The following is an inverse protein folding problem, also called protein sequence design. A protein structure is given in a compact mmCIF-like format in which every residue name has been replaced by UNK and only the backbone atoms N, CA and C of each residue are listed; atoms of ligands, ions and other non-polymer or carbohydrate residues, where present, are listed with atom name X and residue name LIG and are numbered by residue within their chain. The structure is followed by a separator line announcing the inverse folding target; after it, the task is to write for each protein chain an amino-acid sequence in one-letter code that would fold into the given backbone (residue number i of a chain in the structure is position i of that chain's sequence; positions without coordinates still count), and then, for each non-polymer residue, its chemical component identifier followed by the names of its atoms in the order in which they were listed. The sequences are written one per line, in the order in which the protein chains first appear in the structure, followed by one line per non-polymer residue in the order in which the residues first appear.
data_IF_930975548311
#
_entry.id   IF_930975548311
#
_cell.length_a   1.000
_cell.length_b   1.000
_cell.length_c   1.000
_cell.angle_alpha   90.00
_cell.angle_beta   90.00
_cell.angle_gamma   90.00
#
_symmetry.space_group_name_H-M   'P 1'
#
loop_
_entity.id
_entity.type
_entity.pdbx_description
1 polymer ?
#
# COMPACT_ATOMS: atom_id res chain seq x y z
N UNK A 1 -4.75 7.97 40.55
CA UNK A 1 -5.39 7.14 39.42
C UNK A 1 -5.78 8.54 38.40
N UNK A 2 -4.77 8.62 37.94
CA UNK A 2 -4.90 9.84 36.89
C UNK A 2 -5.97 9.55 35.11
N UNK A 3 -6.64 10.31 34.97
CA UNK A 3 -8.16 10.04 34.12
C UNK A 3 -7.29 10.66 33.26
N UNK A 4 -6.09 9.91 32.23
CA UNK A 4 -5.88 10.50 30.66
C UNK A 4 -6.82 11.06 30.14
N UNK A 5 -6.66 12.36 29.74
CA UNK A 5 -7.14 13.12 28.75
C UNK A 5 -7.22 12.67 27.51
N UNK A 6 -8.14 12.05 26.78
CA UNK A 6 -8.08 10.96 25.76
C UNK A 6 -7.93 12.04 24.57
N UNK A 7 -6.77 12.88 24.45
CA UNK A 7 -6.77 14.24 23.32
C UNK A 7 -6.77 13.52 22.36
N UNK A 8 -8.64 13.82 21.57
CA UNK A 8 -8.95 13.23 20.22
C UNK A 8 -7.88 13.56 19.26
N UNK A 9 -6.56 12.87 18.60
CA UNK A 9 -5.54 13.33 17.54
C UNK A 9 -6.84 13.77 16.63
N UNK A 10 -6.89 15.09 16.11
CA UNK A 10 -7.89 15.55 15.24
C UNK A 10 -6.76 15.29 13.72
N UNK A 11 -7.32 15.00 12.86
CA UNK A 11 -6.38 15.20 11.70
C UNK A 11 -6.83 15.86 10.95
N UNK A 12 -5.60 16.99 10.21
CA UNK A 12 -5.66 18.12 9.44
C UNK A 12 -5.52 17.89 8.26
N UNK A 13 -6.06 18.10 7.07
CA UNK A 13 -5.68 17.80 5.62
C UNK A 13 -4.88 19.70 5.66
N UNK A 14 -3.69 18.98 5.16
CA UNK A 14 -2.73 20.00 4.77
C UNK A 14 -2.72 20.38 3.69
N UNK A 15 -3.38 20.00 2.54
CA UNK A 15 -3.05 19.65 1.36
C UNK A 15 -3.95 18.30 0.36
N UNK A 16 -4.55 19.01 -0.88
CA UNK A 16 -4.87 17.98 -1.24
C UNK A 16 -4.45 18.17 -3.14
N UNK A 17 -3.90 17.37 -3.49
CA UNK A 17 -3.67 16.95 -5.30
C UNK A 17 -4.73 16.75 -5.83
N UNK A 18 -4.92 17.29 -7.03
CA UNK A 18 -5.75 16.68 -7.76
C UNK A 18 -5.10 16.48 -9.12
N UNK A 19 -5.25 15.26 -10.03
CA UNK A 19 -4.69 15.07 -11.21
C UNK A 19 -4.71 16.52 -12.15
N UNK A 20 -3.57 16.53 -12.52
CA UNK A 20 -3.08 18.16 -13.13
C UNK A 20 -3.63 17.63 -15.55
N UNK A 21 -3.78 16.28 -14.96
CA UNK A 21 -4.59 15.58 -16.42
C UNK A 21 -6.65 16.00 -16.02
N UNK A 22 -6.98 15.93 -17.42
CA UNK A 22 -8.44 15.94 -17.64
C UNK A 22 -8.42 14.50 -16.98
N UNK A 23 -7.70 12.99 -17.43
CA UNK A 23 -7.67 11.81 -17.23
C UNK A 23 -7.77 11.89 -15.56
N UNK A 24 -8.92 10.92 -15.87
CA UNK A 24 -8.87 10.37 -14.09
C UNK A 24 -8.21 9.90 -13.73
N UNK A 25 -7.26 10.19 -12.65
CA UNK A 25 -6.41 8.93 -12.19
C UNK A 25 -7.06 7.91 -11.53
N UNK A 26 -6.60 6.32 -11.08
CA UNK A 26 -6.78 5.38 -10.81
C UNK A 26 -5.62 4.99 -9.88
N UNK A 27 -5.50 5.17 -8.77
CA UNK A 27 -4.60 4.98 -7.30
C UNK A 27 -4.64 3.44 -7.00
N UNK A 28 -3.66 3.07 -7.53
CA UNK A 28 -4.09 1.59 -6.37
C UNK A 28 -2.73 1.97 -5.71
N UNK A 29 -1.49 1.86 -5.37
CA UNK A 29 -0.27 1.58 -5.21
C UNK A 29 -0.44 3.00 -4.99
N UNK A 30 0.89 2.85 -3.38
CA UNK A 30 1.43 3.85 -2.96
C UNK A 30 2.53 3.80 -2.10
N UNK A 31 3.44 4.50 -2.14
CA UNK A 31 4.72 4.81 -1.42
C UNK A 31 5.73 6.01 -1.58
N UNK A 32 6.56 5.87 -0.82
CA UNK A 32 7.27 7.24 -0.45
C UNK A 32 8.97 6.48 -0.62
N UNK A 33 9.44 7.08 -1.83
CA UNK A 33 10.81 7.15 -1.46
C UNK A 33 11.91 7.53 -0.63
N UNK A 34 13.04 6.84 -1.21
CA UNK A 34 14.32 7.29 -0.10
C UNK A 34 14.52 8.98 -0.28
N UNK A 35 14.38 9.58 -0.64
CA UNK A 35 14.30 11.00 -1.25
C UNK A 35 12.92 11.81 -0.85
N UNK A 36 11.99 10.94 -0.15
CA UNK A 36 11.00 11.47 0.34
C UNK A 36 9.86 11.85 -0.60
N UNK A 37 10.30 11.24 -2.19
CA UNK A 37 8.84 11.54 -2.85
C UNK A 37 8.12 10.65 -2.86
N UNK A 38 6.82 10.98 -3.19
CA UNK A 38 5.53 10.12 -3.92
C UNK A 38 5.25 9.22 -4.73
N UNK A 39 5.16 8.01 -4.55
CA UNK A 39 4.86 7.30 -6.07
C UNK A 39 3.89 6.60 -5.73
N UNK A 40 2.73 7.10 -6.76
CA UNK A 40 2.01 6.61 -6.92
C UNK A 40 1.50 5.41 -8.70
N UNK A 41 0.87 4.32 -8.30
CA UNK A 41 0.68 3.17 -9.19
C UNK A 41 -1.05 4.04 -9.62
N UNK A 42 -0.85 4.63 -11.17
CA UNK A 42 -1.86 4.83 -11.93
C UNK A 42 -2.41 3.67 -12.81
N UNK A 43 -3.62 2.83 -12.59
CA UNK A 43 -3.93 2.04 -12.85
C UNK A 43 -4.44 1.91 -14.30
N UNK A 44 -5.20 3.05 -14.53
CA UNK A 44 -6.28 3.04 -15.52
C UNK A 44 -5.16 3.93 -17.00
N UNK A 45 -4.11 4.52 -16.87
CA UNK A 45 -2.90 5.11 -17.64
C UNK A 45 -1.89 4.51 -17.78
N UNK A 46 -2.32 3.09 -17.12
CA UNK A 46 -0.98 2.54 -16.68
C UNK A 46 0.51 2.79 -16.84
N UNK A 47 0.41 3.79 -15.47
CA UNK A 47 1.80 4.60 -15.26
C UNK A 47 1.83 4.31 -13.83
N UNK A 48 2.93 4.90 -13.54
CA UNK A 48 3.91 5.20 -11.98
C UNK A 48 4.21 6.82 -12.39
N UNK A 49 3.40 8.06 -11.49
CA UNK A 49 3.82 9.23 -11.29
C UNK A 49 4.58 9.46 -9.88
N UNK A 50 5.37 10.38 -9.83
CA UNK A 50 6.26 10.39 -9.40
C UNK A 50 5.96 12.30 -8.26
N UNK A 51 5.36 12.81 -7.11
CA UNK A 51 5.15 13.69 -6.68
C UNK A 51 6.13 13.77 -5.85
N UNK A 52 7.04 15.72 -5.53
CA UNK A 52 7.64 15.88 -4.07
C UNK A 52 7.10 15.54 -2.82
N UNK A 53 7.72 16.24 -1.91
CA UNK A 53 6.96 16.14 -0.60
C UNK A 53 5.44 17.63 -0.73
N UNK A 54 5.92 18.66 -1.26
CA UNK A 54 4.77 19.47 -1.88
C UNK A 54 3.49 19.12 -2.30
N UNK A 55 3.86 17.85 -3.14
CA UNK A 55 2.70 17.84 -3.84
C UNK A 55 2.63 18.05 -5.52
N UNK A 56 4.22 18.45 -5.82
CA UNK A 56 4.14 18.97 -7.61
C UNK A 56 4.54 17.65 -8.23
N UNK A 57 3.87 18.04 -9.38
CA UNK A 57 4.06 16.63 -10.26
C UNK A 57 5.36 16.74 -10.90
N UNK A 58 5.91 15.62 -10.56
CA UNK A 58 7.67 15.63 -11.17
C UNK A 58 7.52 15.33 -12.56
N UNK A 59 7.62 13.64 -12.55
CA UNK A 59 7.73 12.76 -13.77
C UNK A 59 7.07 11.08 -13.68
N UNK A 60 7.13 10.99 -14.90
CA UNK A 60 5.82 9.84 -14.91
C UNK A 60 6.76 8.15 -15.73
N UNK A 61 6.42 7.33 -15.63
CA UNK A 61 6.73 6.23 -16.66
C UNK A 61 5.82 5.31 -16.85
N UNK A 62 5.35 4.86 -18.20
CA UNK A 62 4.29 4.47 -18.75
C UNK A 62 4.42 3.21 -19.06
N UNK A 63 3.85 2.00 -18.60
CA UNK A 63 4.20 -0.07 -18.84
C UNK A 63 3.18 -0.31 -20.12
N UNK A 64 3.51 -1.44 -20.48
CA UNK A 64 2.77 -1.85 -21.67
C UNK A 64 1.60 -2.69 -20.91
N UNK A 65 1.37 -2.93 -19.46
CA UNK A 65 0.49 -3.73 -18.49
C UNK A 65 -0.14 -2.29 -17.35
N UNK A 66 -0.50 -2.95 -16.94
CA UNK A 66 -1.52 -2.17 -15.33
C UNK A 66 -0.67 -2.37 -14.55
N UNK A 67 -0.12 -1.35 -13.38
CA UNK A 67 0.71 -1.04 -12.55
C UNK A 67 -0.39 -1.65 -11.35
N UNK A 68 0.13 -2.07 -10.64
CA UNK A 68 -1.28 -2.77 -9.48
C UNK A 68 -0.66 -2.00 -8.05
N UNK A 69 0.33 -2.62 -7.51
CA UNK A 69 1.08 -2.10 -6.46
C UNK A 69 2.63 -1.57 -6.65
N UNK A 70 2.79 -0.92 -5.69
CA UNK A 70 4.67 -0.72 -5.69
C UNK A 70 5.07 -0.43 -4.00
N UNK A 71 6.42 -0.51 -4.33
CA UNK A 71 7.14 -0.77 -2.88
C UNK A 71 8.86 -0.65 -3.03
N UNK A 72 8.98 0.66 -1.60
CA UNK A 72 10.40 0.68 -2.11
C UNK A 72 11.32 -0.38 -1.36
N UNK A 73 12.69 -0.42 -2.44
CA UNK A 73 13.39 -1.17 -2.09
C UNK A 73 14.84 -0.57 -1.58
N UNK A 74 14.60 -0.44 0.16
CA UNK A 74 15.29 -0.01 1.26
C UNK A 74 17.08 0.22 0.62
N UNK A 75 17.58 1.70 0.73
CA UNK A 75 18.93 1.54 0.21
C UNK A 75 19.59 1.28 -0.99
N UNK A 76 18.61 1.29 -2.17
CA UNK A 76 18.72 0.41 -3.44
C UNK A 76 18.28 1.90 -4.35
N UNK A 77 17.78 3.29 -4.09
CA UNK A 77 17.12 4.04 -4.84
C UNK A 77 16.47 3.32 -5.90
N UNK A 78 15.45 1.76 -5.41
CA UNK A 78 15.13 1.34 -6.79
C UNK A 78 13.28 1.42 -5.87
N UNK A 79 12.42 0.74 -6.79
CA UNK A 79 11.02 0.58 -6.29
C UNK A 79 10.51 -0.62 -7.34
N UNK A 80 9.90 -1.32 -7.12
CA UNK A 80 9.34 -2.88 -7.11
C UNK A 80 7.66 -2.28 -7.64
N UNK A 81 7.67 -2.78 -8.79
CA UNK A 81 5.80 -2.65 -9.28
C UNK A 81 5.72 -3.43 -9.82
N UNK A 82 4.63 -4.40 -9.33
CA UNK A 82 3.41 -5.29 -9.30
C UNK A 82 2.49 -4.26 -11.30
N UNK A 83 2.92 -5.75 -11.95
CA UNK A 83 2.16 -5.86 -13.64
C UNK A 83 1.21 -6.60 -14.13
N UNK A 84 0.18 -6.64 -14.22
CA UNK A 84 -0.98 -7.07 -14.75
C UNK A 84 -1.91 -6.71 -16.45
N UNK A 85 -1.76 -7.89 -16.70
CA UNK A 85 -1.98 -7.39 -17.83
C UNK A 85 -3.57 -6.61 -18.37
N UNK A 86 -5.11 -7.14 -16.87
CA UNK A 86 -6.05 -6.72 -17.03
C UNK A 86 -6.21 -6.34 -15.25
N UNK A 87 -7.50 -5.67 -14.95
CA UNK A 87 -7.55 -5.89 -13.54
C UNK A 87 -8.46 -7.04 -13.13
N UNK A 88 -8.85 -7.85 -13.74
CA UNK A 88 -9.29 -9.22 -13.39
C UNK A 88 -8.47 -10.18 -13.69
N UNK A 89 -7.46 -10.49 -14.37
CA UNK A 89 -6.62 -11.02 -15.28
C UNK A 89 -6.32 -12.70 -14.17
N UNK A 90 -6.49 -13.77 -14.41
CA UNK A 90 -5.62 -14.73 -13.38
C UNK A 90 -4.85 -15.08 -14.23
N UNK A 91 -4.01 -14.61 -15.12
CA UNK A 91 -2.65 -14.87 -16.21
C UNK A 91 -1.75 -14.43 -14.91
N UNK A 92 -0.28 -15.25 -15.29
CA UNK A 92 0.57 -14.62 -14.93
C UNK A 92 0.85 -12.87 -15.16
N UNK A 93 1.80 -12.63 -14.01
CA UNK A 93 1.91 -10.72 -14.31
C UNK A 93 3.11 -10.81 -14.59
N UNK A 94 3.90 -9.38 -14.45
CA UNK A 94 5.22 -9.24 -14.08
C UNK A 94 5.39 -8.43 -12.58
N UNK A 95 7.02 -8.62 -12.70
CA UNK A 95 7.52 -7.46 -11.27
C UNK A 95 8.53 -6.67 -12.13
N UNK A 96 8.61 -5.27 -12.08
CA UNK A 96 9.19 -4.23 -12.75
C UNK A 96 10.37 -3.83 -11.55
N UNK A 97 11.31 -3.23 -11.79
CA UNK A 97 11.77 -2.40 -11.05
C UNK A 97 12.33 -1.33 -12.00
N UNK A 98 12.41 -0.77 -11.12
CA UNK A 98 12.14 1.13 -11.16
C UNK A 98 13.52 1.88 -10.49
N UNK A 99 14.31 2.76 -11.52
CA UNK A 99 14.94 3.67 -10.62
C UNK A 99 13.86 4.77 -9.74
N UNK A 100 14.45 4.68 -8.74
CA UNK A 100 13.00 5.64 -7.73
C UNK A 100 13.27 7.16 -8.29
N UNK A 101 14.40 7.44 -8.39
CA UNK A 101 14.16 9.14 -8.56
C UNK A 101 13.93 9.55 -10.33
N UNK A 102 14.32 8.83 -11.29
CA UNK A 102 13.80 9.18 -12.17
C UNK A 102 12.90 8.28 -12.98
N UNK A 103 12.54 7.39 -12.63
CA UNK A 103 11.40 6.18 -12.62
C UNK A 103 12.35 5.57 -13.96
N UNK A 104 13.09 5.31 -14.06
CA UNK A 104 14.01 4.70 -15.22
C UNK A 104 13.34 3.16 -15.14
N UNK A 105 12.87 2.53 -16.18
CA UNK A 105 13.01 0.80 -15.73
C UNK A 105 14.56 -0.20 -15.81
N UNK A 106 14.77 -0.52 -14.92
CA UNK A 106 15.70 -1.41 -14.64
C UNK A 106 15.57 -2.85 -15.02
N UNK A 107 14.70 -3.29 -14.73
CA UNK A 107 14.30 -4.49 -14.77
C UNK A 107 13.22 -5.25 -14.98
N UNK A 108 12.37 -6.31 -15.69
CA UNK A 108 11.07 -6.76 -15.99
C UNK A 108 11.49 -7.81 -15.83
N UNK A 109 10.74 -8.94 -15.20
CA UNK A 109 10.22 -10.64 -15.60
C UNK A 109 8.91 -10.81 -15.13
N UNK A 110 8.71 -11.78 -15.79
CA UNK A 110 7.43 -12.65 -15.73
C UNK A 110 7.23 -13.64 -14.48
N UNK A 111 6.20 -13.24 -13.50
CA UNK A 111 6.10 -14.16 -12.48
C UNK A 111 5.23 -15.22 -12.49
N UNK A 112 5.44 -16.19 -12.00
CA UNK A 112 4.24 -17.44 -12.18
C UNK A 112 3.06 -17.45 -11.35
N UNK A 113 2.87 -16.29 -10.82
CA UNK A 113 1.59 -15.72 -10.20
C UNK A 113 0.93 -14.49 -10.31
N UNK A 114 -0.56 -14.33 -10.39
CA UNK A 114 -1.49 -12.99 -10.71
C UNK A 114 -0.95 -12.09 -9.43
N UNK A 115 -0.52 -11.36 -9.45
CA UNK A 115 0.18 -10.17 -8.77
C UNK A 115 -0.62 -9.38 -8.06
N UNK A 116 -0.98 -9.21 -7.18
CA UNK A 116 -2.04 -8.04 -6.32
C UNK A 116 -1.45 -6.84 -5.56
N UNK A 117 -0.57 -7.53 -4.58
CA UNK A 117 0.23 -6.31 -3.80
C UNK A 117 1.57 -6.77 -3.92
N UNK A 118 2.61 -5.76 -3.28
CA UNK A 118 3.76 -5.98 -3.17
C UNK A 118 4.18 -5.28 -2.03
N UNK A 119 5.75 -5.84 -0.88
CA UNK A 119 6.15 -5.43 -0.28
C UNK A 119 7.69 -5.47 -0.11
N UNK A 120 8.79 -5.25 0.30
CA UNK A 120 10.27 -5.25 0.26
C UNK A 120 9.81 -6.14 1.89
N UNK A 121 10.29 -7.30 1.79
CA UNK A 121 10.74 -8.00 3.21
C UNK A 121 11.96 -8.74 2.97
N UNK A 122 12.75 -8.09 4.30
CA UNK A 122 13.78 -8.49 4.42
C UNK A 122 15.00 -7.98 3.20
N UNK A 123 14.99 -9.07 2.22
CA UNK A 123 15.72 -8.88 0.86
C UNK A 123 15.21 -9.47 0.21
N UNK A 124 13.64 -9.47 -0.02
CA UNK A 124 13.05 -10.21 -0.67
C UNK A 124 12.03 -9.55 -1.32
N UNK A 125 11.03 -9.57 -2.32
CA UNK A 125 9.82 -8.92 -2.59
C UNK A 125 8.98 -9.74 -2.39
N UNK A 126 7.93 -9.53 -1.15
CA UNK A 126 6.99 -10.76 -1.14
C UNK A 126 5.62 -9.67 -1.83
N UNK A 127 5.26 -10.57 -2.63
CA UNK A 127 4.30 -10.53 -3.58
C UNK A 127 2.85 -11.44 -3.42
N UNK A 128 1.69 -10.58 -3.23
CA UNK A 128 0.46 -11.42 -2.49
C UNK A 128 -0.19 -11.74 -3.97
N UNK A 129 -0.39 -13.23 -3.97
CA UNK A 129 -1.46 -13.66 -5.27
C UNK A 129 -2.34 -15.09 -4.85
N UNK A 130 -3.73 -14.99 -5.22
CA UNK A 130 -4.73 -15.66 -4.85
C UNK A 130 -4.54 -15.84 -3.10
N UNK A 131 -5.32 -17.13 -2.71
CA UNK A 131 -4.42 -17.86 -1.60
C UNK A 131 -3.22 -18.23 -1.03
N UNK A 132 -2.23 -17.14 -1.51
CA UNK A 132 -0.34 -17.12 -1.57
C UNK A 132 0.05 -15.76 -1.23
N UNK A 133 1.03 -16.19 -0.30
CA UNK A 133 1.99 -14.90 -0.46
C UNK A 133 3.22 -15.17 -0.76
N UNK A 134 3.91 -14.88 -2.52
CA UNK A 134 5.21 -15.44 -3.04
C UNK A 134 6.18 -14.76 -2.51
N UNK A 135 7.03 -15.10 -2.44
CA UNK A 135 8.52 -14.35 -2.35
C UNK A 135 9.31 -14.79 -3.84
N UNK A 136 9.93 -13.71 -4.03
CA UNK A 136 11.00 -13.70 -5.32
C UNK A 136 12.37 -12.81 -4.37
N UNK A 137 13.48 -13.33 -5.29
CA UNK A 137 14.93 -11.95 -4.84
C UNK A 137 14.66 -11.20 -6.08
N UNK A 138 15.68 -10.31 -6.36
CA UNK A 138 15.74 -9.19 -6.63
C UNK A 138 16.03 -9.78 -8.46
N UNK A 139 16.42 -11.07 -8.67
CA UNK A 139 16.28 -11.79 -10.20
C UNK A 139 15.37 -12.01 -10.69
N UNK A 140 14.18 -12.21 -9.67
CA UNK A 140 12.59 -12.72 -9.77
C UNK A 140 13.31 -14.02 -9.72
N UNK A 141 13.64 -14.59 -9.39
CA UNK A 141 14.00 -15.89 -9.14
C UNK A 141 12.85 -16.54 -8.11
N UNK A 142 11.87 -17.26 -7.86
CA UNK A 142 10.91 -17.44 -6.79
C UNK A 142 11.82 -18.31 -5.36
N UNK A 143 11.78 -17.97 -4.43
CA UNK A 143 12.39 -18.45 -3.42
C UNK A 143 11.42 -19.90 -2.38
N UNK A 144 10.33 -19.25 -2.31
CA UNK A 144 9.16 -19.51 -1.53
C UNK A 144 8.30 -19.17 -1.72
N UNK A 145 6.64 -19.93 -1.16
CA UNK A 145 5.90 -19.27 -0.67
C UNK A 145 5.08 -19.65 0.38
N UNK A 146 4.25 -18.91 1.02
CA UNK A 146 3.21 -18.84 2.31
C UNK A 146 1.86 -19.29 1.70
N UNK A 147 1.09 -20.15 2.21
CA UNK A 147 -0.54 -20.11 2.00
C UNK A 147 -1.26 -19.40 2.94
N UNK A 148 -2.11 -18.80 2.33
CA UNK A 148 -3.31 -18.25 3.05
C UNK A 148 -4.03 -19.07 3.65
N UNK A 149 -5.08 -18.88 4.87
CA UNK A 149 -6.11 -19.54 4.99
C UNK A 149 -7.45 -19.42 4.30
N UNK A 150 -8.33 -20.80 4.51
CA UNK A 150 -9.17 -20.78 3.12
C UNK A 150 -10.04 -19.82 3.51
N UNK A 151 -10.91 -18.89 2.20
CA UNK A 151 -11.17 -18.30 2.01
C UNK A 151 -11.06 -16.71 2.12
N UNK A 152 -9.49 -16.39 2.28
CA UNK A 152 -8.73 -14.93 2.64
C UNK A 152 -7.89 -14.67 0.77
N UNK A 153 -8.97 -14.28 0.23
CA UNK A 153 -7.99 -13.73 -0.87
C UNK A 153 -7.47 -12.62 -1.07
N UNK A 154 -6.14 -12.16 -0.81
CA UNK A 154 -5.50 -11.12 -0.42
C UNK A 154 -6.15 -9.85 -1.90
N UNK A 155 -7.16 -8.91 -1.31
CA UNK A 155 -7.60 -8.28 -2.36
C UNK A 155 -6.68 -7.30 -2.75
N UNK A 156 -5.53 -6.09 -1.99
CA UNK A 156 -5.28 -5.49 -2.75
C UNK A 156 -3.63 -4.72 -2.36
N UNK A 157 -3.38 -5.37 -1.20
CA UNK A 157 -2.11 -5.00 -0.48
C UNK A 157 -1.50 -6.21 0.59
N UNK A 158 -0.06 -5.76 0.47
CA UNK A 158 0.77 -6.62 1.58
C UNK A 158 1.75 -5.36 2.33
N UNK A 159 2.00 -5.31 3.62
CA UNK A 159 2.70 -4.89 4.29
C UNK A 159 3.48 -5.57 5.44
N UNK A 160 5.09 -5.01 5.09
CA UNK A 160 5.27 -5.83 6.71
C UNK A 160 5.78 -4.90 8.11
N UNK A 161 5.27 -5.92 9.11
CA UNK A 161 4.81 -5.86 10.29
C UNK A 161 5.85 -5.88 11.39
N UNK A 162 5.78 -5.42 12.62
CA UNK A 162 6.71 -6.26 13.60
C UNK A 162 7.01 -7.34 13.49
N UNK A 163 8.40 -7.97 13.80
CA UNK A 163 8.35 -9.16 14.07
C UNK A 163 8.36 -10.33 13.01
N UNK A 164 8.47 -9.90 11.90
CA UNK A 164 8.81 -10.71 10.71
C UNK A 164 7.37 -10.99 9.94
N UNK A 165 6.25 -10.03 10.46
CA UNK A 165 4.95 -10.05 10.43
C UNK A 165 4.02 -9.97 8.97
N UNK A 166 3.40 -10.33 8.36
CA UNK A 166 2.86 -9.75 6.89
C UNK A 166 1.25 -9.49 7.27
N UNK A 167 0.83 -8.13 7.10
CA UNK A 167 -0.63 -7.97 6.87
C UNK A 167 -1.11 -7.44 5.56
N UNK A 168 -2.20 -7.99 5.45
CA UNK A 168 -3.01 -8.20 4.06
C UNK A 168 -4.35 -7.61 4.12
N UNK A 169 -5.06 -7.06 3.41
CA UNK A 169 -6.28 -7.07 3.25
C UNK A 169 -7.14 -7.85 2.56
N UNK A 170 -8.28 -8.30 3.06
CA UNK A 170 -9.32 -9.41 2.40
C UNK A 170 -10.46 -8.23 2.93
N UNK A 171 -11.80 -9.34 2.99
CA UNK A 171 -13.10 -8.27 3.65
C UNK A 171 -12.44 -8.03 5.33
N UNK A 172 -11.07 -8.74 5.35
CA UNK A 172 -11.13 -8.69 6.98
C UNK A 172 -9.31 -7.48 7.12
N UNK A 173 -9.13 -6.90 8.05
CA UNK A 173 -7.79 -6.87 8.27
C UNK A 173 -6.83 -7.58 8.74
N UNK A 174 -5.97 -8.75 8.04
CA UNK A 174 -5.47 -10.02 8.69
C UNK A 174 -3.71 -9.58 8.60
N UNK A 175 -3.49 -10.71 9.47
CA UNK A 175 -1.70 -10.62 10.39
C UNK A 175 -1.75 -12.26 10.37
N UNK A 176 -0.25 -12.18 9.32
CA UNK A 176 0.28 -14.15 9.55
C UNK A 176 1.58 -13.15 9.94
N UNK A 177 2.43 -14.79 10.62
CA UNK A 177 3.78 -15.11 10.94
C UNK A 177 4.37 -15.05 9.56
N UNK A 178 5.76 -15.03 9.89
CA UNK A 178 6.84 -15.66 8.50
C UNK A 178 6.74 -16.92 7.98
N UNK A 179 5.95 -17.86 8.55
CA UNK A 179 5.72 -18.99 8.28
C UNK A 179 4.14 -19.10 7.70
N UNK A 180 3.65 -18.09 8.08
CA UNK A 180 1.86 -18.02 7.40
C UNK A 180 1.12 -18.23 8.89
N UNK A 181 1.29 -18.61 9.98
CA UNK A 181 0.05 -18.84 10.81
C UNK A 181 -0.34 -17.28 10.63
N UNK A 182 -2.14 -17.63 11.17
CA UNK A 182 -2.72 -16.66 10.76
C UNK A 182 -2.55 -16.34 12.74
N UNK A 183 -2.30 -14.56 13.01
CA UNK A 183 -1.88 -14.37 14.60
C UNK A 183 -3.22 -13.49 14.51
N UNK A 184 -4.22 -12.87 13.49
CA UNK A 184 -5.19 -12.24 14.01
C UNK A 184 -6.16 -11.83 12.58
N UNK A 185 -7.21 -12.07 12.61
CA UNK A 185 -8.43 -11.21 11.33
C UNK A 185 -8.99 -10.34 12.64
N UNK A 186 -9.05 -8.92 12.25
CA UNK A 186 -9.66 -7.88 12.35
C UNK A 186 -10.64 -7.59 11.14
N UNK A 187 -11.86 -7.79 11.59
CA UNK A 187 -13.63 -7.05 11.06
C UNK A 187 -13.32 -5.82 10.76
N UNK A 188 -13.58 -4.98 9.97
CA UNK A 188 -13.58 -4.01 9.82
C UNK A 188 -14.78 -3.36 9.59
N UNK A 189 -15.61 -2.59 10.59
CA UNK A 189 -17.03 -2.30 10.37
C UNK A 189 -17.38 -1.56 9.31
N UNK A 190 -18.48 -1.72 8.80
CA UNK A 190 -19.04 -1.08 7.43
C UNK A 190 -17.74 -0.81 6.13
N UNK A 191 -17.16 -1.62 5.91
CA UNK A 191 -16.19 -1.29 4.91
C UNK A 191 -15.09 -2.80 4.72
N UNK A 192 -14.58 -2.44 3.15
CA UNK A 192 -13.78 -3.14 2.64
C UNK A 192 -12.34 -2.64 3.06
N UNK A 193 -11.33 -3.76 4.11
CA UNK A 193 -10.37 -2.51 4.05
C UNK A 193 -9.42 -2.95 2.60
N UNK A 194 -8.95 -1.60 2.42
CA UNK A 194 -8.26 -0.77 1.09
C UNK A 194 -6.47 -1.28 1.92
N UNK A 195 -6.16 0.28 2.03
CA UNK A 195 -4.70 0.43 2.06
C UNK A 195 -4.30 0.08 3.48
N UNK A 196 -3.14 -0.55 3.43
CA UNK A 196 -2.41 -0.61 4.83
C UNK A 196 -0.66 0.02 4.90
N UNK A 197 -0.80 0.56 6.17
CA UNK A 197 0.89 1.37 6.65
C UNK A 197 0.82 0.97 8.06
N UNK A 198 2.18 1.14 8.22
CA UNK A 198 3.00 1.21 9.43
C UNK A 198 3.21 2.19 10.23
N UNK A 199 3.43 2.86 11.40
CA UNK A 199 3.95 4.00 12.09
C UNK A 199 4.90 3.72 12.63
N UNK A 200 5.90 4.23 12.77
CA UNK A 200 6.95 4.30 13.75
C UNK A 200 6.80 3.59 15.24
N UNK A 201 5.54 3.55 15.89
CA UNK A 201 5.27 2.44 16.74
C UNK A 201 4.71 1.60 16.73
N UNK A 202 4.85 1.54 15.35
CA UNK A 202 4.61 -0.22 14.94
C UNK A 202 2.86 -0.40 14.93
N UNK A 203 2.01 0.77 15.09
CA UNK A 203 0.51 0.34 14.98
C UNK A 203 0.23 0.60 13.17
N UNK A 204 -0.63 -0.22 13.29
CA UNK A 204 -0.92 -0.44 12.17
C UNK A 204 -2.26 0.21 11.41
N UNK A 205 -2.08 0.55 10.17
CA UNK A 205 -3.12 1.53 9.87
C UNK A 205 -4.08 1.41 8.46
N UNK A 206 -5.25 1.06 8.87
CA UNK A 206 -6.10 0.52 7.75
C UNK A 206 -7.05 1.61 7.18
N UNK A 207 -7.41 1.68 5.95
CA UNK A 207 -8.38 2.81 5.33
C UNK A 207 -9.28 1.21 5.20
N UNK A 208 -10.40 2.68 5.06
CA UNK A 208 -11.77 1.46 4.50
C UNK A 208 -12.05 2.61 2.96
N UNK A 209 -13.15 1.55 2.64
CA UNK A 209 -14.07 2.29 1.58
C UNK A 209 -15.04 2.82 1.92
N UNK A 210 -15.55 2.83 3.03
CA UNK A 210 -16.23 4.19 4.09
C UNK A 210 -15.73 5.21 3.77
N UNK A 211 -14.45 5.59 4.59
CA UNK A 211 -13.52 6.87 4.41
C UNK A 211 -13.31 6.71 5.85
N UNK A 212 -13.12 5.70 6.44
CA UNK A 212 -12.53 5.45 7.74
C UNK A 212 -11.26 4.99 8.06
N UNK A 213 -10.33 5.72 8.74
CA UNK A 213 -8.97 4.61 8.69
C UNK A 213 -9.03 4.82 10.62
N UNK A 214 -8.68 3.36 10.62
CA UNK A 214 -8.19 2.60 12.21
C UNK A 214 -7.13 2.18 12.15
N UNK A 215 -6.82 2.81 13.47
CA UNK A 215 -5.41 2.20 14.03
C UNK A 215 -5.72 0.88 14.76
N UNK A 216 -4.69 -0.10 14.41
CA UNK A 216 -4.74 -1.82 15.21
C UNK A 216 -3.31 -1.81 15.55
N UNK A 217 -3.43 -2.35 16.96
CA UNK A 217 -1.83 -3.06 17.62
C UNK A 217 -1.56 -4.37 16.63
N UNK A 218 -0.11 -4.71 17.08
CA UNK A 218 0.10 -5.81 16.64
C UNK A 218 -0.38 -6.86 17.36
N UNK A 219 -1.37 -6.97 17.90
CA UNK A 219 -2.23 -7.72 18.21
C UNK A 219 -3.65 -8.21 18.12
N UNK A 220 -3.63 -7.05 16.76
CA UNK A 220 -5.18 -7.49 16.58
C UNK A 220 -6.34 -6.59 17.10
N UNK A 221 -5.94 -5.78 18.35
CA UNK A 221 -6.59 -4.96 18.88
C UNK A 221 -7.02 -3.26 18.52
N UNK A 222 -8.06 -2.95 18.20
CA UNK A 222 -8.48 -1.55 17.77
C UNK A 222 -7.68 -0.29 19.03
N UNK A 223 -6.72 -0.10 18.22
CA UNK A 223 -6.23 1.16 19.33
C UNK A 223 -7.32 2.86 18.92
N UNK A 224 -7.74 2.70 18.32
CA UNK A 224 -8.28 4.00 17.84
C UNK A 224 -8.80 4.14 16.81
N UNK A 225 -9.77 5.52 15.92
CA UNK A 225 -10.40 5.63 15.07
C UNK A 225 -9.64 7.10 14.57
N UNK A 226 -8.97 7.62 13.50
CA UNK A 226 -8.48 8.38 13.25
C UNK A 226 -8.87 9.44 12.12
N UNK A 227 -9.64 8.52 11.40
CA UNK A 227 -10.65 9.36 10.53
C UNK A 227 -11.73 8.50 10.63
N UNK A 228 -12.89 9.55 10.33
CA UNK A 228 -14.54 8.87 9.81
C UNK A 228 -14.72 9.33 8.68
N UNK A 229 -15.79 8.44 8.00
CA UNK A 229 -16.09 8.89 6.32
C UNK A 229 -16.28 10.47 6.46
N UNK A 230 -17.46 10.70 7.68
CA UNK A 230 -17.84 12.46 7.50
C UNK A 230 -16.82 13.30 7.50
N UNK A 231 -15.62 13.08 8.11
CA UNK A 231 -14.74 14.07 8.23
C UNK A 231 -14.20 14.72 6.43
N UNK A 232 -14.88 14.55 5.66
CA UNK A 232 -14.98 14.68 3.96
C UNK A 232 -13.69 14.34 2.98
N UNK A 233 -12.62 12.93 3.23
CA UNK A 233 -11.65 12.59 2.25
C UNK A 233 -12.85 11.45 1.40
N UNK A 234 -14.01 11.11 1.55
CA UNK A 234 -14.50 10.68 1.03
C UNK A 234 -13.84 8.52 0.58
N UNK A 235 -14.00 8.40 -0.01
CA UNK A 235 -14.03 6.70 -0.20
C UNK A 235 -12.07 6.98 -0.26
N UNK A 236 -11.70 6.00 0.89
CA UNK A 236 -10.22 5.98 0.82
C UNK A 236 -9.60 4.91 0.02
N UNK A 237 -8.74 5.00 -1.05
CA UNK A 237 -7.66 4.08 -1.81
C UNK A 237 -6.86 3.18 -1.44
N UNK A 238 -6.02 4.18 -0.80
CA UNK A 238 -4.18 3.72 -0.10
C UNK A 238 -4.06 4.77 0.57
N UNK A 239 -2.74 4.62 1.59
CA UNK A 239 -2.40 5.28 2.13
C UNK A 239 -0.78 5.07 2.92
N UNK A 240 0.17 5.79 2.68
CA UNK A 240 1.49 5.78 3.36
C UNK A 240 2.11 6.90 4.19
N UNK A 241 3.07 6.98 5.38
CA UNK A 241 3.42 7.59 5.89
C UNK A 241 4.73 8.18 5.25
N UNK A 242 5.00 9.35 5.44
CA UNK A 242 5.87 9.63 4.72
C UNK A 242 7.38 9.40 5.95
N UNK A 243 8.79 9.29 5.38
CA UNK A 243 9.57 8.59 6.29
C UNK A 243 9.96 9.14 8.01
N UNK A 244 9.44 10.04 8.15
CA UNK A 244 9.51 10.92 9.93
C UNK A 244 8.10 10.50 9.96
N UNK A 245 6.96 9.93 9.33
CA UNK A 245 6.00 9.60 10.22
C UNK A 245 5.31 10.74 10.80
N UNK A 246 5.56 12.39 10.02
CA UNK A 246 4.64 13.62 10.60
C UNK A 246 3.55 13.61 9.69
N UNK A 247 3.60 13.36 8.54
CA UNK A 247 2.52 13.03 7.28
C UNK A 247 1.98 11.83 6.75
N UNK A 248 0.52 11.71 7.04
CA UNK A 248 0.10 10.46 6.31
C UNK A 248 -0.45 11.04 4.91
N UNK A 249 -0.01 10.32 3.95
CA UNK A 249 -0.34 10.57 2.37
C UNK A 249 -1.45 9.29 2.41
N UNK A 250 -2.55 9.93 1.57
CA UNK A 250 -4.26 9.63 1.62
C UNK A 250 -4.46 9.18 -0.07
N UNK A 251 -4.74 8.40 -0.21
CA UNK A 251 -5.42 8.67 -1.73
C UNK A 251 -6.53 8.15 -2.26
N UNK A 252 -7.54 9.02 -2.69
CA UNK A 252 -8.93 8.64 -3.01
C UNK A 252 -9.01 7.36 -3.74
N UNK A 253 -10.32 6.62 -3.14
CA UNK A 253 -10.22 5.15 -4.16
C UNK A 253 -10.91 5.55 -5.74
N UNK A 254 -11.86 6.48 -6.08
CA UNK A 254 -12.19 6.85 -7.14
C UNK A 254 -10.46 7.67 -7.54
N UNK A 255 -9.50 7.14 -7.04
CA UNK A 255 -8.00 7.93 -7.87
C UNK A 255 -7.56 9.12 -7.94
N UNK A 256 -9.27 10.06 -7.83
CA UNK A 256 -8.91 11.84 -8.27
C UNK A 256 -8.10 12.80 -7.42
N UNK A 257 -7.64 12.17 -6.09
CA UNK A 257 -6.85 13.03 -5.28
C UNK A 257 -5.74 12.25 -4.60
N UNK A 258 -5.07 13.30 -4.22
CA UNK A 258 -4.17 12.76 -3.37
C UNK A 258 -3.84 13.85 -1.62
N UNK A 259 -4.41 12.99 -0.61
CA UNK A 259 -4.38 14.25 0.10
C UNK A 259 -3.13 13.97 1.51
N UNK A 260 -2.42 15.15 1.94
CA UNK A 260 -1.90 15.38 3.31
C UNK A 260 -2.28 15.23 4.50
N UNK A 261 -2.12 14.47 5.07
CA UNK A 261 -2.89 14.52 6.52
C UNK A 261 -1.65 14.75 7.29
N UNK A 262 -1.38 16.11 8.21
CA UNK A 262 -0.98 16.06 10.14
C UNK A 262 -1.12 14.65 10.35
N UNK A 263 0.09 13.99 11.31
CA UNK A 263 0.07 13.14 12.13
C UNK A 263 0.90 13.27 13.03
#
# INVERSE_FOLDING_TARGET
MSEGENTEKKLVCLSKFISQSNAEIDIHGICVADDNHVLISDVNNKRVLRYDESGEFQNSFHFSMIPRDITVIPGKNQVAVTLQESRFSCKPGCIALLDSEHLKLISQNEIKCTPFGIVWYENLLAVGSWNTVQFYDLDFAFVRSIELPEDKIPVKFIKRGPGETLFYSTSTANCISSDGLNIFSFPVENGIPRGLCVDKDKILYFSCCSGTIVGISDKGQLIGTLLTGDQGLGRIGSLCFNKDYTKLYVTSDDGSSLSVLNF
#
